data_IF_821925350415
#
_entry.id   IF_821925350415
#
_cell.length_a   1.000
_cell.length_b   1.000
_cell.length_c   1.000
_cell.angle_alpha   90.00
_cell.angle_beta   90.00
_cell.angle_gamma   90.00
#
_symmetry.space_group_name_H-M   'P 1'
#
loop_
_entity.id
_entity.type
_entity.pdbx_description
1 polymer ?
#
# COMPACT_ATOMS: atom_id res chain seq x y z
N UNK A 1 -4.39 23.93 -12.75
CA UNK A 1 -4.16 22.91 -13.90
C UNK A 1 -3.48 21.98 -12.14
N UNK A 2 -3.59 20.94 -12.67
CA UNK A 2 -2.70 20.04 -11.45
C UNK A 2 -1.22 19.58 -11.85
N UNK A 3 -0.73 19.48 -10.98
CA UNK A 3 1.07 19.12 -11.44
C UNK A 3 1.27 17.80 -10.42
N UNK A 4 1.92 17.09 -11.65
CA UNK A 4 2.37 15.93 -11.23
C UNK A 4 3.63 15.79 -10.20
N UNK A 5 4.01 15.34 -9.37
CA UNK A 5 5.25 15.12 -8.75
C UNK A 5 5.92 13.76 -8.50
N UNK A 6 6.83 13.59 -8.61
CA UNK A 6 8.13 12.78 -8.89
C UNK A 6 7.77 12.20 -7.28
N UNK A 7 7.70 11.27 -7.39
CA UNK A 7 7.62 9.88 -6.25
C UNK A 7 8.53 8.95 -6.08
N UNK A 8 9.69 9.10 -4.99
CA UNK A 8 11.00 7.84 -5.30
C UNK A 8 10.15 7.02 -4.08
N UNK A 9 10.15 5.67 -4.66
CA UNK A 9 9.66 4.46 -3.98
C UNK A 9 10.89 3.49 -3.96
N UNK A 10 11.28 3.26 -2.95
CA UNK A 10 12.30 2.20 -2.29
C UNK A 10 11.85 0.79 -2.18
N UNK A 11 12.25 0.14 -2.87
CA UNK A 11 12.30 -1.28 -2.65
C UNK A 11 13.38 -1.65 -1.08
N UNK A 12 12.33 -2.68 -0.29
CA UNK A 12 12.28 -3.33 0.89
C UNK A 12 11.85 -2.03 2.19
N UNK A 13 11.19 -0.93 1.72
CA UNK A 13 10.49 -0.44 3.02
C UNK A 13 9.29 -0.17 3.00
N UNK A 14 8.71 -0.35 3.67
CA UNK A 14 7.41 -0.09 4.02
C UNK A 14 6.40 1.33 4.33
N UNK A 15 5.45 1.58 3.61
CA UNK A 15 4.67 2.88 3.25
C UNK A 15 3.11 2.44 3.73
N UNK A 16 2.12 3.10 4.16
CA UNK A 16 1.34 3.30 3.92
C UNK A 16 0.94 4.12 2.82
N UNK A 17 -0.21 3.50 1.86
CA UNK A 17 -1.51 4.01 1.24
C UNK A 17 -2.19 4.82 1.98
N UNK A 18 -2.71 6.28 2.05
CA UNK A 18 -3.12 7.18 1.99
C UNK A 18 -4.16 8.05 1.22
N UNK A 19 -5.56 7.74 1.50
CA UNK A 19 -6.49 7.95 0.53
C UNK A 19 -6.85 9.99 1.15
N UNK A 20 -7.53 10.61 -0.10
CA UNK A 20 -7.54 11.89 0.01
C UNK A 20 -8.42 12.19 1.82
N UNK A 21 -9.17 11.12 2.10
CA UNK A 21 -9.95 11.57 3.23
C UNK A 21 -9.12 11.22 4.28
N UNK A 22 -8.14 10.86 4.43
CA UNK A 22 -6.81 10.55 5.57
C UNK A 22 -6.85 8.82 5.90
N UNK A 23 -7.92 8.21 5.54
CA UNK A 23 -7.74 6.44 5.57
C UNK A 23 -6.18 6.31 5.02
N UNK A 24 -6.37 4.58 5.39
CA UNK A 24 -5.44 4.18 4.59
C UNK A 24 -5.72 2.67 3.62
N UNK A 25 -4.80 2.16 2.91
CA UNK A 25 -5.17 0.98 2.05
C UNK A 25 -5.08 -0.40 3.65
N UNK A 26 -5.91 -1.21 3.52
CA UNK A 26 -5.43 -2.24 4.29
C UNK A 26 -6.25 -3.85 3.67
N UNK A 27 -5.23 -4.79 4.47
CA UNK A 27 -6.63 -6.00 4.20
C UNK A 27 -7.58 -6.32 5.03
N UNK A 28 -8.64 -6.66 4.35
CA UNK A 28 -9.76 -6.74 4.91
C UNK A 28 -9.68 -7.77 6.33
N UNK A 29 -10.46 -8.01 7.98
CA UNK A 29 -10.21 -9.48 8.28
C UNK A 29 -9.06 -10.02 8.60
N UNK A 30 -7.78 -9.30 8.11
CA UNK A 30 -6.62 -10.12 8.79
C UNK A 30 -6.68 -10.97 7.67
N UNK A 31 -6.84 -11.07 6.22
CA UNK A 31 -6.80 -12.33 5.57
C UNK A 31 -5.39 -12.22 4.57
N UNK A 32 -4.78 -13.59 5.11
CA UNK A 32 -3.43 -13.42 4.26
C UNK A 32 -3.37 -14.36 2.97
N UNK A 33 -4.30 -14.54 2.38
CA UNK A 33 -4.54 -15.53 1.63
C UNK A 33 -4.42 -14.50 0.14
N UNK A 34 -4.36 -14.88 -0.78
CA UNK A 34 -4.35 -14.10 -2.20
C UNK A 34 -5.67 -13.99 -2.67
N UNK A 35 -6.00 -12.50 -2.79
CA UNK A 35 -7.31 -12.77 -3.25
C UNK A 35 -7.97 -11.74 -2.52
N UNK A 36 -7.34 -11.46 -0.77
CA UNK A 36 -8.01 -10.83 -0.05
C UNK A 36 -8.41 -9.18 -0.54
N UNK A 37 -9.49 -9.42 0.24
CA UNK A 37 -10.64 -7.84 0.17
C UNK A 37 -9.00 -7.16 0.42
N UNK A 38 -9.24 -5.69 -0.24
CA UNK A 38 -8.71 -4.13 0.24
C UNK A 38 -9.88 -3.01 0.75
N UNK A 39 -9.83 -2.99 1.67
CA UNK A 39 -10.72 -1.71 1.90
C UNK A 39 -9.76 -0.45 2.62
N UNK A 40 -10.62 0.89 2.44
CA UNK A 40 -10.07 2.08 3.51
C UNK A 40 -10.64 1.60 5.31
N UNK A 41 -9.65 2.12 5.79
CA UNK A 41 -9.67 1.96 7.15
C UNK A 41 -8.73 3.54 8.41
N UNK A 42 -9.25 3.98 8.96
CA UNK A 42 -8.20 4.40 9.92
C UNK A 42 -7.04 4.18 10.39
N UNK A 43 -6.26 4.50 9.87
CA UNK A 43 -4.43 4.19 10.45
C UNK A 43 -4.11 3.99 12.30
N UNK A 44 -4.14 2.62 12.36
CA UNK A 44 -3.70 2.11 13.73
C UNK A 44 -2.51 1.64 13.81
N UNK A 45 -1.64 1.96 12.77
CA UNK A 45 0.10 0.92 12.92
C UNK A 45 0.18 -0.13 12.80
N UNK A 46 -0.86 -1.13 11.95
CA UNK A 46 -1.02 -2.68 11.83
C UNK A 46 -0.14 -3.07 10.75
N UNK A 47 0.44 -4.03 10.80
CA UNK A 47 1.23 -4.49 9.32
C UNK A 47 0.24 -4.81 8.27
N UNK A 48 -0.98 -5.10 8.46
CA UNK A 48 -1.88 -5.19 7.65
C UNK A 48 -2.29 -3.86 6.81
N UNK A 49 -1.73 -3.07 7.55
CA UNK A 49 -1.90 -1.80 6.46
C UNK A 49 -0.62 -1.04 6.34
N UNK A 50 0.78 -1.96 5.88
CA UNK A 50 1.73 -1.33 5.47
C UNK A 50 1.79 -2.19 4.19
N UNK A 51 2.61 -1.63 3.27
CA UNK A 51 2.93 -2.34 2.33
C UNK A 51 4.28 -1.80 1.40
N UNK A 52 5.01 -3.10 0.62
CA UNK A 52 5.97 -3.12 0.32
C UNK A 52 6.16 -3.00 -1.36
N UNK A 53 6.63 -1.82 -1.72
CA UNK A 53 6.35 -2.18 -3.78
C UNK A 53 8.03 -2.98 -4.08
N UNK A 54 7.80 -3.83 -4.95
CA UNK A 54 8.70 -4.57 -5.46
C UNK A 54 8.72 -4.57 -6.95
N UNK A 55 9.92 -4.27 -7.55
CA UNK A 55 10.03 -3.91 -8.92
C UNK A 55 9.43 -5.39 -9.65
N UNK A 56 8.64 -5.23 -10.79
CA UNK A 56 8.24 -6.45 -11.34
C UNK A 56 8.57 -6.15 -12.81
N UNK A 57 9.71 -5.10 -12.83
CA UNK A 57 9.94 -4.92 -14.38
C UNK A 57 9.35 -3.76 -15.81
N UNK A 58 9.45 -3.59 -16.51
CA UNK A 58 8.70 -2.73 -17.38
C UNK A 58 8.22 -1.07 -16.48
N UNK A 59 8.61 -0.91 -15.42
CA UNK A 59 7.89 0.39 -15.48
C UNK A 59 6.59 -0.11 -14.14
N UNK A 60 7.16 -1.53 -14.01
CA UNK A 60 5.92 -1.78 -13.27
C UNK A 60 6.43 -2.07 -11.49
N UNK A 61 4.74 -2.47 -10.66
CA UNK A 61 5.49 -2.66 -9.54
C UNK A 61 4.40 -3.58 -8.90
N UNK A 62 5.12 -3.98 -7.95
CA UNK A 62 3.94 -5.69 -7.39
C UNK A 62 4.43 -4.87 -5.94
N UNK A 63 2.85 -4.99 -5.61
CA UNK A 63 2.44 -3.98 -4.08
C UNK A 63 2.02 -5.34 -3.35
N UNK A 64 2.85 -5.60 -1.97
CA UNK A 64 2.95 -6.75 -1.22
C UNK A 64 2.43 -5.97 0.14
N UNK A 65 1.27 -7.23 0.98
CA UNK A 65 1.48 -6.44 2.04
C UNK A 65 2.32 -7.06 3.07
N UNK A 66 2.22 -5.80 4.42
CA UNK A 66 3.11 -6.70 5.32
C UNK A 66 3.07 -7.87 6.05
N UNK A 67 1.86 -8.30 5.92
CA UNK A 67 0.76 -8.67 7.27
C UNK A 67 1.02 -10.24 6.19
#
# INVERSE_FOLDING_TARGET
MAKASQVLILENEFYIIKAPNGKVLEVKNFNTENGAAIQLWSYAGHPWQQWQFVDAGGGRWRICNRF
#
